data_IF_986058770545
#
_entry.id   IF_986058770545
#
_cell.length_a   1.000
_cell.length_b   1.000
_cell.length_c   1.000
_cell.angle_alpha   90.00
_cell.angle_beta   90.00
_cell.angle_gamma   90.00
#
_symmetry.space_group_name_H-M   'P 1'
#
loop_
_entity.id
_entity.type
_entity.pdbx_description
1 polymer ?
#
# COMPACT_ATOMS: atom_id res chain seq x y z
N UNK A 1 60.35 -15.66 -41.49
CA UNK A 1 60.24 -14.34 -40.20
C UNK A 1 58.41 -14.66 -40.45
N UNK A 2 57.84 -15.24 -39.22
CA UNK A 2 55.99 -15.52 -38.76
C UNK A 2 55.67 -13.99 -38.24
N UNK A 3 54.93 -13.42 -39.11
CA UNK A 3 54.24 -12.79 -38.58
C UNK A 3 52.80 -13.80 -37.85
N UNK A 4 52.80 -13.81 -36.47
CA UNK A 4 51.55 -14.12 -35.60
C UNK A 4 50.98 -13.01 -35.28
N UNK A 5 49.81 -13.10 -36.36
CA UNK A 5 48.73 -12.25 -35.92
C UNK A 5 47.74 -12.73 -35.04
N UNK A 6 47.67 -12.28 -33.82
CA UNK A 6 47.07 -12.54 -32.64
C UNK A 6 45.69 -11.82 -33.08
N UNK A 7 44.59 -12.90 -33.08
CA UNK A 7 43.42 -12.28 -33.23
C UNK A 7 42.78 -12.29 -31.69
N UNK A 8 42.61 -11.21 -31.19
CA UNK A 8 41.74 -11.06 -30.08
C UNK A 8 40.88 -10.65 -30.28
N UNK A 9 39.96 -12.26 -29.84
CA UNK A 9 38.55 -12.23 -29.71
C UNK A 9 37.97 -11.43 -29.15
N UNK A 10 37.21 -10.55 -29.42
CA UNK A 10 36.45 -9.64 -28.76
C UNK A 10 35.31 -10.45 -28.06
N UNK A 11 35.55 -10.77 -26.95
CA UNK A 11 34.02 -10.91 -26.16
C UNK A 11 33.60 -10.08 -26.06
N UNK A 12 32.47 -9.33 -26.82
CA UNK A 12 31.12 -8.61 -26.37
C UNK A 12 30.10 -9.41 -25.51
N UNK A 13 30.11 -9.67 -24.09
CA UNK A 13 29.38 -9.76 -23.24
C UNK A 13 28.38 -8.93 -23.35
N UNK A 14 27.22 -9.59 -23.80
CA UNK A 14 25.89 -8.59 -23.75
C UNK A 14 25.48 -8.89 -22.85
N UNK A 15 25.96 -7.91 -21.63
CA UNK A 15 25.15 -7.37 -20.39
C UNK A 15 23.81 -7.85 -20.75
N UNK A 16 23.10 -8.65 -20.37
CA UNK A 16 21.60 -8.90 -20.96
C UNK A 16 21.08 -7.93 -19.39
N UNK A 17 20.48 -6.75 -19.71
CA UNK A 17 19.36 -6.14 -18.85
C UNK A 17 18.55 -6.96 -18.68
N UNK A 18 18.26 -7.80 -17.49
CA UNK A 18 17.25 -8.37 -17.34
C UNK A 18 15.88 -7.17 -16.85
N UNK A 19 15.04 -7.04 -18.09
CA UNK A 19 14.37 -6.13 -17.88
C UNK A 19 13.23 -6.84 -16.98
N UNK A 20 13.19 -6.67 -15.63
CA UNK A 20 12.50 -7.14 -14.84
C UNK A 20 10.77 -6.97 -15.44
N UNK A 21 10.29 -7.80 -15.70
CA UNK A 21 9.23 -7.18 -16.22
C UNK A 21 8.28 -7.16 -14.86
N UNK A 22 7.59 -5.69 -14.94
CA UNK A 22 6.84 -5.69 -13.32
C UNK A 22 5.40 -6.52 -13.51
N UNK A 23 5.23 -7.28 -12.59
CA UNK A 23 3.98 -8.21 -12.61
C UNK A 23 2.86 -7.49 -12.66
N UNK A 24 1.91 -7.69 -13.46
CA UNK A 24 0.51 -7.05 -13.54
C UNK A 24 -0.10 -6.78 -11.83
N UNK A 25 0.18 -7.59 -10.94
CA UNK A 25 0.35 -7.45 -9.23
C UNK A 25 0.97 -6.39 -9.33
N UNK A 26 2.29 -5.85 -9.54
CA UNK A 26 2.75 -3.92 -9.23
C UNK A 26 1.82 -3.29 -9.46
N UNK A 27 1.25 -3.15 -10.68
CA UNK A 27 -0.11 -2.15 -11.11
C UNK A 27 -1.02 -2.33 -10.38
N UNK A 28 -1.96 -3.27 -9.46
CA UNK A 28 -2.17 -2.97 -8.76
C UNK A 28 -2.23 -2.17 -7.17
N UNK A 29 -2.52 -0.50 -7.55
CA UNK A 29 -1.75 -0.02 -6.68
C UNK A 29 -1.95 -0.23 -5.25
N UNK A 30 -1.08 -0.78 -4.30
CA UNK A 30 -1.91 -0.95 -2.78
C UNK A 30 -2.54 0.19 -2.74
N UNK A 31 -3.71 -0.50 -1.94
CA UNK A 31 -4.75 0.70 -1.22
C UNK A 31 -4.07 1.99 -0.15
N UNK A 32 -4.66 2.86 -0.93
CA UNK A 32 -4.13 4.35 -0.56
C UNK A 32 -4.58 5.10 0.93
N UNK A 33 -5.15 5.36 1.71
CA UNK A 33 -5.32 6.02 2.64
C UNK A 33 -5.48 7.34 2.04
N UNK A 34 -6.63 7.78 2.05
CA UNK A 34 -7.15 9.69 1.92
C UNK A 34 -8.35 9.52 2.54
N UNK A 35 -8.53 11.15 2.31
CA UNK A 35 -9.83 12.11 3.35
C UNK A 35 -11.15 11.19 2.27
N UNK A 36 -11.05 10.38 1.17
CA UNK A 36 -12.27 10.39 0.86
C UNK A 36 -13.03 8.39 1.22
N UNK A 37 -11.27 7.85 1.66
CA UNK A 37 -11.80 6.71 1.82
C UNK A 37 -11.55 5.94 3.67
N UNK A 38 -10.95 6.92 4.38
CA UNK A 38 -10.77 7.25 5.64
C UNK A 38 -12.03 7.79 6.47
N UNK A 39 -12.59 7.27 6.73
CA UNK A 39 -12.96 8.21 8.13
C UNK A 39 -12.80 8.37 9.45
N UNK A 40 -13.22 9.79 9.54
CA UNK A 40 -12.36 10.90 10.42
C UNK A 40 -10.63 11.12 10.30
N UNK A 41 -10.15 10.97 8.80
CA UNK A 41 -9.34 11.59 8.27
C UNK A 41 -8.67 13.12 8.83
N UNK A 42 -9.43 14.28 9.09
CA UNK A 42 -9.02 15.21 9.26
C UNK A 42 -8.90 15.20 11.33
N UNK A 43 -9.05 13.94 11.61
CA UNK A 43 -9.01 13.81 12.84
C UNK A 43 -7.17 13.14 13.56
N UNK A 44 -6.83 12.51 12.49
CA UNK A 44 -5.52 11.99 12.48
C UNK A 44 -4.47 13.04 12.19
N UNK A 45 -3.48 12.87 13.16
CA UNK A 45 -2.05 13.56 12.31
C UNK A 45 -1.35 12.73 11.28
N UNK A 46 -0.65 13.35 10.63
CA UNK A 46 -0.20 13.12 9.79
C UNK A 46 0.62 11.18 9.61
N UNK A 47 0.92 11.33 10.89
CA UNK A 47 1.72 10.35 11.85
C UNK A 47 0.77 8.88 11.42
N UNK A 48 -0.09 9.30 12.64
CA UNK A 48 -1.21 8.24 12.50
C UNK A 48 -2.22 8.16 10.79
N UNK A 49 -1.95 8.93 10.01
CA UNK A 49 -2.32 8.42 8.73
C UNK A 49 -1.28 7.43 8.13
N UNK A 50 -0.24 7.64 8.31
CA UNK A 50 0.91 6.66 7.38
C UNK A 50 0.72 5.50 8.28
N UNK A 51 0.72 5.36 9.87
CA UNK A 51 0.51 4.37 10.53
C UNK A 51 -1.18 3.26 10.29
N UNK A 52 -1.98 4.33 9.88
CA UNK A 52 -3.04 3.33 9.48
C UNK A 52 -3.33 3.06 8.08
N UNK A 53 -2.65 3.38 7.02
CA UNK A 53 -2.46 2.79 5.88
C UNK A 53 -1.72 1.72 6.01
N UNK A 54 -0.76 1.65 6.75
CA UNK A 54 0.48 0.99 6.80
C UNK A 54 -0.10 -0.68 7.53
N UNK A 55 -1.26 -0.33 8.51
CA UNK A 55 -1.88 -1.13 9.59
C UNK A 55 -2.81 -2.01 8.47
N UNK A 56 -4.23 -1.06 7.50
CA UNK A 56 -4.97 -1.69 6.79
C UNK A 56 -3.92 -2.74 5.54
N UNK A 57 -2.97 -2.23 5.24
CA UNK A 57 -1.90 -2.90 3.71
C UNK A 57 -1.47 -4.44 4.57
N UNK A 58 -1.33 -4.37 5.68
CA UNK A 58 -0.58 -5.88 6.35
C UNK A 58 -2.20 -6.81 6.50
N UNK A 59 -2.95 -6.50 6.74
CA UNK A 59 -4.12 -7.35 7.02
C UNK A 59 -4.19 -8.45 5.75
N UNK A 60 -4.42 -9.61 6.61
CA UNK A 60 -4.65 -10.91 5.42
C UNK A 60 -5.65 -11.61 6.03
N UNK A 61 -6.52 -11.15 6.73
CA UNK A 61 -7.99 -11.77 7.17
C UNK A 61 -8.42 -10.58 7.11
N UNK A 62 -10.18 -10.97 6.78
CA UNK A 62 -10.98 -10.03 7.05
C UNK A 62 -11.68 -10.30 8.32
N UNK A 63 -11.20 -10.57 9.59
CA UNK A 63 -12.28 -10.62 10.71
C UNK A 63 -11.19 -9.77 11.41
N UNK A 64 -9.93 -9.77 11.34
CA UNK A 64 -8.84 -9.12 11.91
C UNK A 64 -8.72 -7.67 11.40
N UNK A 65 -9.56 -7.36 10.39
CA UNK A 65 -9.38 -5.81 9.51
C UNK A 65 -10.72 -5.47 9.76
N UNK A 66 -11.77 -6.33 10.07
CA UNK A 66 -12.70 -5.63 10.85
C UNK A 66 -12.55 -4.99 12.48
N UNK A 67 -12.25 -6.66 12.92
CA UNK A 67 -11.52 -5.47 14.32
C UNK A 67 -11.52 -4.10 14.14
N UNK A 68 -10.01 -4.22 13.62
CA UNK A 68 -9.40 -3.20 13.67
C UNK A 68 -10.59 -1.81 12.68
N UNK A 69 -11.27 -2.26 12.05
CA UNK A 69 -12.11 -0.89 11.35
C UNK A 69 -12.72 -0.84 12.84
N UNK A 70 -13.57 -1.31 13.41
CA UNK A 70 -14.48 -1.05 14.40
C UNK A 70 -13.96 0.17 15.12
N UNK A 71 -12.55 -0.57 15.78
CA UNK A 71 -11.33 0.07 16.61
C UNK A 71 -11.47 1.34 16.10
N UNK A 72 -10.87 1.57 15.27
CA UNK A 72 -10.49 2.73 14.46
C UNK A 72 -11.71 3.76 14.58
N UNK A 73 -12.58 3.01 14.33
CA UNK A 73 -14.17 3.37 14.02
C UNK A 73 -14.22 4.88 15.69
N UNK A 74 -14.40 3.42 16.35
CA UNK A 74 -15.04 4.22 18.36
C UNK A 74 -13.97 5.44 18.13
N UNK A 75 -12.21 5.06 18.08
CA UNK A 75 -11.66 6.41 17.93
C UNK A 75 -11.84 8.01 17.53
N UNK A 76 -12.28 7.56 16.51
CA UNK A 76 -12.58 8.72 15.49
C UNK A 76 -13.85 8.94 16.21
N UNK A 77 -14.69 8.78 16.82
CA UNK A 77 -15.93 8.98 16.71
C UNK A 77 -15.81 9.53 18.20
N UNK A 78 -14.89 8.87 19.69
CA UNK A 78 -14.37 9.88 20.27
C UNK A 78 -13.93 11.26 20.18
N UNK A 79 -12.92 11.19 19.56
CA UNK A 79 -12.18 12.33 18.93
C UNK A 79 -13.13 13.43 18.32
N UNK A 80 -13.79 13.30 17.43
CA UNK A 80 -14.77 14.28 17.42
C UNK A 80 -15.67 14.75 17.92
N UNK A 81 -16.05 13.91 18.74
CA UNK A 81 -17.10 14.52 20.29
C UNK A 81 -16.47 15.08 20.98
N UNK A 82 -14.98 14.83 21.16
CA UNK A 82 -14.02 15.83 22.09
C UNK A 82 -13.67 17.52 20.91
N UNK A 83 -13.97 17.26 19.97
CA UNK A 83 -13.60 18.38 19.53
C UNK A 83 -14.79 19.08 19.04
N UNK A 84 -15.89 18.48 19.38
CA UNK A 84 -17.78 19.24 18.97
C UNK A 84 -17.79 19.15 17.05
N UNK A 85 -17.43 17.79 16.50
CA UNK A 85 -17.29 17.62 15.48
C UNK A 85 -18.49 16.93 14.73
N UNK A 86 -18.78 16.90 13.95
CA UNK A 86 -19.74 15.83 13.47
C UNK A 86 -19.19 14.96 12.53
N UNK A 87 -18.91 13.47 12.31
CA UNK A 87 -18.39 12.67 11.67
C UNK A 87 -19.05 12.13 10.58
N UNK A 88 -18.87 12.70 9.39
CA UNK A 88 -19.49 12.77 8.56
C UNK A 88 -20.13 10.52 8.57
N UNK A 89 -21.57 10.68 8.21
CA UNK A 89 -22.09 9.35 7.48
C UNK A 89 -21.59 9.11 6.49
N UNK A 90 -21.37 7.39 6.13
CA UNK A 90 -20.64 6.65 5.01
C UNK A 90 -20.35 5.29 5.46
N UNK A 91 -19.94 4.77 4.22
CA UNK A 91 -19.80 3.53 4.31
C UNK A 91 -18.23 3.22 4.16
N UNK A 92 -17.78 3.05 4.75
CA UNK A 92 -15.67 3.30 4.53
C UNK A 92 -15.53 1.97 5.24
N UNK A 93 -15.16 1.11 4.14
CA UNK A 93 -15.16 -0.61 4.00
C UNK A 93 -13.74 -0.70 3.28
N UNK A 94 -12.87 -0.87 3.76
CA UNK A 94 -11.30 -0.94 3.60
C UNK A 94 -11.08 -2.34 3.70
N UNK A 95 -11.45 -3.27 4.55
CA UNK A 95 -11.32 -4.69 4.38
C UNK A 95 -12.22 -5.67 3.44
N UNK A 96 -13.33 -4.84 2.20
CA UNK A 96 -14.03 -5.51 1.53
C UNK A 96 -13.09 -6.12 0.38
N UNK A 97 -11.38 -6.16 0.70
CA UNK A 97 -10.63 -6.91 -0.65
C UNK A 97 -10.45 -8.30 -0.02
N UNK A 98 -10.95 -8.70 1.40
CA UNK A 98 -10.11 -9.60 2.04
C UNK A 98 -11.76 -10.65 2.38
N UNK A 99 -12.62 -10.04 2.05
CA UNK A 99 -14.14 -11.15 1.60
C UNK A 99 -13.68 -12.17 1.24
N UNK A 100 -14.20 -13.33 1.58
CA UNK A 100 -14.33 -14.38 0.91
C UNK A 100 -15.61 -14.29 -0.10
N UNK A 101 -15.43 -15.08 -1.21
CA UNK A 101 -17.13 -14.97 -1.83
C UNK A 101 -17.44 -16.66 -1.18
#
# INVERSE_FOLDING_TARGET
MLCRLIAIGLIVLLGGTAVQAVSDAAHAAPWRADEGNTRGWMLMSPQERIAHQARVRGFTDYDSCEAYRAEHHALMVQRARERGLDLPGGHWDFCSRLKRN
#
